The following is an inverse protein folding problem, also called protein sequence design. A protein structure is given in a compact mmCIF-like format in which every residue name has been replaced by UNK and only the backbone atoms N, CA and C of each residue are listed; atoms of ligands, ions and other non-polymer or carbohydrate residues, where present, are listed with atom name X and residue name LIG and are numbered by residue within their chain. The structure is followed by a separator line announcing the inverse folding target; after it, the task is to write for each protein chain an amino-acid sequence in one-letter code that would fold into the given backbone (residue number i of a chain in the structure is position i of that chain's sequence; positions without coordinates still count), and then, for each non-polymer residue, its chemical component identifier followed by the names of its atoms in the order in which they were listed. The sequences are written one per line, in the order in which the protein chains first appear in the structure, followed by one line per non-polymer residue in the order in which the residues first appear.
data_IF_596956168920
#
_entry.id   IF_596956168920
#
_cell.length_a   1.000
_cell.length_b   1.000
_cell.length_c   1.000
_cell.angle_alpha   90.00
_cell.angle_beta   90.00
_cell.angle_gamma   90.00
#
_symmetry.space_group_name_H-M   'P 1'
#
loop_
_entity.id
_entity.type
_entity.pdbx_description
1 polymer ?
#
# COMPACT_ATOMS: atom_id res chain seq x y z
N UNK A 1 -20.71 25.85 -35.12
CA UNK A 1 -21.22 26.21 -33.96
C UNK A 1 -20.74 24.62 -33.47
N UNK A 2 -20.30 25.53 -31.72
CA UNK A 2 -19.35 24.30 -31.21
C UNK A 2 -20.14 23.36 -30.52
N UNK A 3 -19.73 21.88 -30.63
CA UNK A 3 -20.09 20.84 -30.16
C UNK A 3 -19.68 20.68 -28.62
N UNK A 4 -19.92 21.18 -27.55
CA UNK A 4 -20.39 21.02 -26.32
C UNK A 4 -20.90 20.37 -25.45
N UNK A 5 -20.62 18.91 -26.27
CA UNK A 5 -21.47 17.93 -25.28
C UNK A 5 -20.26 17.00 -24.09
N UNK A 6 -19.93 17.43 -23.05
CA UNK A 6 -19.40 17.29 -21.93
C UNK A 6 -20.13 16.67 -21.27
N UNK A 7 -19.86 14.79 -21.57
CA UNK A 7 -20.80 13.92 -20.65
C UNK A 7 -20.44 14.06 -19.21
N UNK A 8 -21.32 13.91 -18.48
CA UNK A 8 -21.60 13.63 -16.89
C UNK A 8 -20.79 12.74 -16.71
N UNK A 9 -20.85 11.56 -17.09
CA UNK A 9 -19.70 10.44 -16.55
C UNK A 9 -18.48 10.80 -16.91
N UNK A 10 -17.99 11.63 -17.58
CA UNK A 10 -16.40 11.68 -17.69
C UNK A 10 -16.24 11.95 -15.91
N UNK A 11 -17.10 13.29 -15.65
CA UNK A 11 -16.82 13.82 -13.88
C UNK A 11 -16.63 12.70 -13.09
N UNK A 12 -17.37 11.79 -13.12
CA UNK A 12 -17.36 10.63 -12.08
C UNK A 12 -16.07 9.94 -12.32
N UNK A 13 -15.63 9.45 -13.13
CA UNK A 13 -14.33 8.97 -13.82
C UNK A 13 -13.17 9.66 -13.11
N UNK A 14 -12.91 11.26 -12.94
CA UNK A 14 -11.54 12.00 -12.98
C UNK A 14 -11.70 11.84 -11.38
N UNK A 15 -13.12 11.91 -10.35
CA UNK A 15 -12.78 11.72 -8.93
C UNK A 15 -12.53 10.44 -9.02
N UNK A 16 -12.80 9.20 -9.42
CA UNK A 16 -12.32 7.94 -9.01
C UNK A 16 -11.00 7.47 -9.20
N UNK A 17 -10.82 7.92 -10.17
CA UNK A 17 -9.44 8.20 -10.72
C UNK A 17 -8.02 9.28 -9.71
N UNK A 18 -8.82 9.95 -8.65
CA UNK A 18 -8.09 11.00 -8.29
C UNK A 18 -8.19 10.67 -6.48
N UNK A 19 -9.23 9.66 -6.68
CA UNK A 19 -9.40 8.59 -5.08
C UNK A 19 -8.75 7.55 -5.16
N UNK A 20 -8.11 7.18 -6.13
CA UNK A 20 -6.86 6.15 -5.94
C UNK A 20 -5.70 6.76 -5.86
N UNK A 21 -5.47 7.81 -5.99
CA UNK A 21 -4.08 8.29 -6.42
C UNK A 21 -3.90 8.34 -4.72
N UNK A 22 -5.31 9.02 -3.93
CA UNK A 22 -4.49 9.37 -2.69
C UNK A 22 -4.62 7.80 -1.86
N UNK A 23 -5.13 6.95 -1.91
CA UNK A 23 -5.64 5.61 -1.45
C UNK A 23 -4.70 5.19 -1.61
N UNK A 24 -3.63 4.71 -2.80
CA UNK A 24 -2.44 4.28 -3.26
C UNK A 24 -1.24 4.69 -2.25
N UNK A 25 -1.25 5.67 -2.20
CA UNK A 25 -0.33 6.93 -1.36
C UNK A 25 -0.47 6.73 0.07
N UNK A 26 -1.82 6.20 0.27
CA UNK A 26 -1.87 5.76 1.94
C UNK A 26 -1.76 4.77 1.98
N UNK A 27 -2.11 3.56 1.30
CA UNK A 27 -1.74 2.19 1.61
C UNK A 27 -0.29 2.15 1.59
N UNK A 28 0.33 2.33 0.67
CA UNK A 28 2.55 2.49 0.92
C UNK A 28 2.79 2.68 2.08
N UNK A 29 2.18 3.93 2.95
CA UNK A 29 2.78 4.72 3.50
C UNK A 29 2.01 3.87 5.11
N UNK A 30 0.78 3.00 5.17
CA UNK A 30 0.34 2.31 6.32
C UNK A 30 1.29 1.12 6.10
N UNK A 31 0.93 0.25 4.86
CA UNK A 31 2.46 -0.41 4.59
C UNK A 31 3.63 -0.83 5.11
N UNK A 32 4.69 0.72 5.06
CA UNK A 32 5.87 0.84 5.09
C UNK A 32 6.14 0.79 7.07
N UNK A 33 5.09 1.53 7.32
CA UNK A 33 4.36 2.13 9.09
C UNK A 33 4.58 0.86 9.79
N UNK A 34 4.04 -0.37 8.98
CA UNK A 34 3.46 -1.52 10.03
C UNK A 34 4.53 -2.78 9.43
N UNK A 35 5.24 -2.08 8.64
CA UNK A 35 6.50 -3.40 8.31
C UNK A 35 7.79 -3.35 9.04
N UNK A 36 8.19 -1.80 8.99
CA UNK A 36 9.13 -1.39 10.17
C UNK A 36 8.86 -1.74 11.66
N UNK A 37 7.05 -1.56 11.83
CA UNK A 37 7.17 -2.14 13.31
C UNK A 37 6.72 -3.81 13.51
N UNK A 38 6.72 -4.55 12.44
CA UNK A 38 6.86 -5.92 12.44
C UNK A 38 8.28 -5.85 12.83
N UNK A 39 9.18 -5.74 12.05
CA UNK A 39 11.09 -6.04 12.04
C UNK A 39 10.94 -5.94 13.68
N UNK A 40 10.26 -4.39 13.86
CA UNK A 40 10.71 -4.27 15.43
C UNK A 40 10.69 -5.49 16.48
N UNK A 41 9.66 -6.07 16.63
CA UNK A 41 8.72 -7.09 17.47
C UNK A 41 9.08 -8.28 16.89
N UNK A 42 9.70 -8.68 15.59
CA UNK A 42 10.15 -9.78 15.11
C UNK A 42 11.86 -10.09 16.17
N UNK A 43 12.29 -8.44 15.76
CA UNK A 43 13.65 -8.50 16.51
C UNK A 43 13.68 -9.08 18.11
N UNK A 44 12.11 -8.46 18.42
CA UNK A 44 12.19 -8.67 20.00
C UNK A 44 12.34 -10.31 20.54
N UNK A 45 10.94 -10.94 19.31
CA UNK A 45 10.52 -12.42 19.84
C UNK A 45 12.23 -13.20 19.49
N UNK A 46 13.12 -12.82 18.69
CA UNK A 46 14.31 -13.57 18.36
C UNK A 46 15.42 -13.75 19.66
N UNK A 47 15.30 -12.09 20.21
CA UNK A 47 15.61 -12.00 21.61
C UNK A 47 15.57 -12.59 22.46
N UNK A 48 14.40 -12.83 22.74
CA UNK A 48 13.41 -13.46 23.95
C UNK A 48 13.07 -15.12 23.38
N UNK A 49 14.11 -15.44 22.04
CA UNK A 49 14.25 -16.92 22.22
C UNK A 49 13.30 -17.89 21.05
N UNK A 50 12.32 -16.53 20.40
CA UNK A 50 10.37 -17.10 20.56
C UNK A 50 11.37 -17.50 18.73
N UNK A 51 11.91 -18.29 18.28
CA UNK A 51 12.53 -18.41 16.71
C UNK A 51 10.89 -18.99 15.57
N UNK A 52 10.34 -19.43 16.30
CA UNK A 52 9.08 -19.32 15.20
C UNK A 52 8.36 -17.98 15.27
N UNK A 53 8.26 -17.10 15.91
CA UNK A 53 7.55 -16.10 16.30
C UNK A 53 8.17 -15.29 15.37
N UNK A 54 9.46 -15.07 15.64
CA UNK A 54 10.44 -13.95 14.38
C UNK A 54 10.11 -14.48 12.86
N UNK A 55 10.42 -16.13 12.49
CA UNK A 55 9.82 -16.40 11.29
C UNK A 55 8.60 -15.36 10.68
N UNK A 56 7.67 -16.20 11.68
CA UNK A 56 6.23 -16.01 11.08
C UNK A 56 6.22 -14.40 10.66
N UNK A 57 6.36 -12.99 11.69
CA UNK A 57 6.48 -11.78 11.69
C UNK A 57 7.59 -11.24 10.77
N UNK A 58 9.35 -11.76 10.51
CA UNK A 58 9.56 -11.38 9.52
C UNK A 58 8.91 -11.64 7.91
N UNK A 59 8.14 -12.89 7.81
CA UNK A 59 7.37 -13.16 6.60
C UNK A 59 6.19 -12.00 6.39
N UNK A 60 5.62 -11.58 7.62
CA UNK A 60 4.50 -10.60 7.60
C UNK A 60 5.13 -9.65 6.97
N UNK A 61 6.06 -9.01 7.55
CA UNK A 61 6.73 -7.66 7.16
C UNK A 61 7.48 -7.61 5.92
N UNK A 62 8.11 -8.89 5.39
CA UNK A 62 8.28 -9.14 3.99
C UNK A 62 7.22 -9.40 2.82
N UNK A 63 5.87 -9.77 3.30
CA UNK A 63 4.87 -9.40 2.40
C UNK A 63 4.29 -8.52 2.67
N UNK A 64 3.84 -7.52 3.64
CA UNK A 64 3.82 -6.02 3.53
C UNK A 64 4.52 -5.42 2.34
N UNK A 65 6.04 -4.97 2.73
CA UNK A 65 6.92 -4.38 1.61
C UNK A 65 6.68 -5.26 0.10
N UNK A 66 6.30 -6.80 -0.36
CA UNK A 66 5.72 -6.59 -1.36
C UNK A 66 4.47 -5.84 -1.81
N UNK A 67 3.65 -5.85 -1.13
CA UNK A 67 2.67 -5.83 -1.37
C UNK A 67 2.44 -4.28 -1.61
N UNK A 68 3.46 -3.19 -0.50
CA UNK A 68 4.01 -1.75 -1.53
C UNK A 68 4.42 -1.77 -2.60
N UNK A 69 5.49 -2.66 -2.64
CA UNK A 69 5.80 -2.64 -4.41
C UNK A 69 5.16 -2.55 -5.11
N UNK A 70 4.15 -3.66 -5.21
CA UNK A 70 3.22 -3.90 -6.71
C UNK A 70 2.21 -2.45 -6.27
N UNK A 71 1.52 -1.55 -5.28
CA UNK A 71 0.79 -0.88 -4.64
C UNK A 71 1.98 0.43 -5.55
N UNK A 72 2.81 0.48 -5.18
CA UNK A 72 4.33 1.37 -6.03
C UNK A 72 4.15 1.60 -7.54
N UNK A 73 4.36 0.21 -8.13
CA UNK A 73 3.89 -0.32 -9.49
C UNK A 73 2.26 0.26 -10.40
N UNK A 74 1.66 -0.06 -9.42
CA UNK A 74 0.25 0.69 -9.89
C UNK A 74 -0.05 2.10 -9.81
N UNK A 75 0.53 2.67 -8.98
CA UNK A 75 0.36 4.59 -8.77
C UNK A 75 1.25 4.80 -10.13
N UNK A 76 1.84 4.09 -10.68
CA UNK A 76 2.69 4.59 -12.34
C UNK A 76 1.61 4.58 -13.45
N UNK A 77 0.85 3.83 -13.30
CA UNK A 77 -0.21 3.71 -14.20
C UNK A 77 -1.90 4.41 -14.56
N UNK A 78 -1.54 5.38 -13.42
CA UNK A 78 -2.73 6.28 -12.79
C UNK A 78 -2.96 7.46 -12.65
#
# INVERSE_FOLDING_TARGET
MTENNCCCSCKGKDKEVETFRVLLAHWIEHNNSHEQGFREWAQKAEKLGNAKVYEMISKAADSLKVASDYLLEAKKHI
#
